data_IF_513291368611
#
_entry.id   IF_513291368611
#
_cell.length_a   1.000
_cell.length_b   1.000
_cell.length_c   1.000
_cell.angle_alpha   90.00
_cell.angle_beta   90.00
_cell.angle_gamma   90.00
#
_symmetry.space_group_name_H-M   'P 1'
#
loop_
_entity.id
_entity.type
_entity.pdbx_description
1 polymer ?
#
# COMPACT_ATOMS: atom_id res chain seq x y z
N UNK A 1 23.57 20.33 -9.39
CA UNK A 1 23.17 19.12 -9.73
C UNK A 1 23.41 18.24 -11.27
N UNK A 2 24.21 16.87 -10.57
CA UNK A 2 24.25 16.34 -11.66
C UNK A 2 23.26 16.10 -12.92
N UNK A 3 22.73 16.11 -13.70
CA UNK A 3 22.04 15.73 -14.76
C UNK A 3 21.80 13.60 -14.36
N UNK A 4 20.60 13.60 -13.92
CA UNK A 4 20.87 12.30 -14.02
C UNK A 4 18.97 12.04 -14.24
N UNK A 5 19.08 11.09 -14.82
CA UNK A 5 17.63 10.65 -15.08
C UNK A 5 17.12 9.97 -14.64
N UNK A 6 15.87 10.56 -14.08
CA UNK A 6 15.52 10.04 -12.89
C UNK A 6 14.69 9.16 -13.42
N UNK A 7 14.26 8.08 -13.12
CA UNK A 7 13.28 6.67 -13.95
C UNK A 7 11.98 6.72 -12.45
N UNK A 8 11.07 7.17 -12.69
CA UNK A 8 9.83 6.92 -12.45
C UNK A 8 9.13 6.31 -12.34
N UNK A 9 8.63 5.53 -11.37
CA UNK A 9 7.66 4.16 -11.88
C UNK A 9 6.48 4.63 -10.94
N UNK A 10 5.24 4.44 -11.31
CA UNK A 10 3.69 4.82 -10.58
C UNK A 10 2.98 3.33 -11.15
N UNK A 11 2.56 2.36 -10.02
CA UNK A 11 1.95 1.14 -10.10
C UNK A 11 0.75 0.84 -9.74
N UNK A 12 -0.36 1.11 -10.69
CA UNK A 12 -1.64 1.22 -9.79
C UNK A 12 -1.93 -0.13 -9.85
N UNK A 13 -3.05 -0.63 -9.34
CA UNK A 13 -3.18 -2.46 -9.23
C UNK A 13 -4.52 -2.30 -8.12
N UNK A 14 -5.56 -3.09 -8.81
CA UNK A 14 -6.95 -3.30 -7.67
C UNK A 14 -6.44 -4.70 -7.50
N UNK A 15 -6.94 -5.41 -5.62
CA UNK A 15 -7.27 -6.02 -5.13
C UNK A 15 -8.47 -6.80 -5.78
N UNK A 16 -9.12 -7.91 -5.90
CA UNK A 16 -10.46 -8.24 -6.16
C UNK A 16 -10.81 -9.69 -5.50
N UNK A 17 -11.88 -9.80 -5.67
CA UNK A 17 -12.63 -10.90 -4.64
C UNK A 17 -11.52 -11.80 -3.77
N UNK A 18 -11.48 -11.17 -2.44
CA UNK A 18 -10.75 -11.44 -1.59
C UNK A 18 -11.52 -12.82 -0.89
N UNK A 19 -10.92 -13.67 -0.67
CA UNK A 19 -11.37 -14.72 0.19
C UNK A 19 -12.42 -14.87 1.69
N UNK A 20 -11.45 -13.41 2.28
CA UNK A 20 -12.41 -13.25 3.66
C UNK A 20 -12.55 -12.05 3.58
N UNK A 21 -13.49 -10.95 2.89
CA UNK A 21 -13.21 -9.60 2.83
C UNK A 21 -13.83 -8.55 3.64
N UNK A 22 -14.19 -9.19 4.84
CA UNK A 22 -14.02 -8.86 6.17
C UNK A 22 -12.72 -8.56 6.56
N UNK A 23 -11.86 -9.03 6.22
CA UNK A 23 -10.01 -8.60 6.66
C UNK A 23 -9.77 -7.53 6.21
N UNK A 24 -10.06 -7.17 4.68
CA UNK A 24 -10.67 -5.76 4.49
C UNK A 24 -10.80 -4.71 5.40
N UNK A 25 -11.95 -4.83 6.06
CA UNK A 25 -12.48 -4.04 6.93
C UNK A 25 -11.24 -3.84 8.37
N UNK A 26 -10.30 -4.76 8.72
CA UNK A 26 -9.47 -4.87 9.97
C UNK A 26 -7.96 -4.43 9.89
N UNK A 27 -8.15 -2.58 10.40
CA UNK A 27 -7.02 -1.92 10.50
C UNK A 27 -5.64 -2.77 10.36
N UNK A 28 -5.79 -3.54 11.75
CA UNK A 28 -4.76 -3.99 12.00
C UNK A 28 -3.75 -5.13 11.42
N UNK A 29 -5.18 -6.16 10.36
CA UNK A 29 -4.21 -6.60 9.41
C UNK A 29 -3.95 -6.16 8.24
N UNK A 30 -4.88 -5.24 7.80
CA UNK A 30 -4.38 -4.00 6.52
C UNK A 30 -2.77 -3.96 6.87
N UNK A 31 -2.50 -3.26 8.16
CA UNK A 31 -1.23 -2.48 8.30
C UNK A 31 -0.39 -3.53 7.78
N UNK A 32 -0.43 -4.49 8.71
CA UNK A 32 0.21 -5.70 8.83
C UNK A 32 0.92 -6.39 7.59
N UNK A 33 -0.12 -6.78 6.94
CA UNK A 33 0.02 -7.23 5.06
C UNK A 33 0.56 -6.23 4.90
N UNK A 34 0.36 -4.75 5.04
CA UNK A 34 1.24 -3.76 4.32
C UNK A 34 2.89 -4.09 4.31
N UNK A 35 2.92 -3.66 6.18
CA UNK A 35 4.73 -4.00 6.60
C UNK A 35 5.03 -5.52 5.70
N UNK A 36 4.42 -6.44 6.31
CA UNK A 36 4.83 -7.78 5.45
C UNK A 36 5.39 -7.73 4.16
N UNK A 37 4.37 -7.18 2.97
CA UNK A 37 4.63 -6.78 1.81
C UNK A 37 6.02 -6.03 1.60
N UNK A 38 6.25 -5.00 2.17
CA UNK A 38 7.31 -4.05 1.98
C UNK A 38 8.73 -4.86 2.55
N UNK A 39 8.56 -5.80 3.52
CA UNK A 39 9.39 -6.79 4.00
C UNK A 39 9.95 -7.68 3.14
N UNK A 40 8.98 -8.76 2.26
CA UNK A 40 9.32 -9.57 1.40
C UNK A 40 10.05 -8.66 0.52
N UNK A 41 9.23 -7.45 -0.14
CA UNK A 41 10.07 -6.86 -1.44
C UNK A 41 11.40 -6.30 -0.90
N UNK A 42 11.95 -6.47 0.64
CA UNK A 42 13.18 -6.00 0.58
C UNK A 42 13.39 -4.22 0.37
N UNK A 43 12.28 -3.74 0.78
CA UNK A 43 12.31 -2.01 0.76
C UNK A 43 12.53 -1.62 1.97
N UNK A 44 13.16 -0.55 1.97
CA UNK A 44 13.41 0.13 3.40
C UNK A 44 11.98 0.78 4.01
N UNK A 45 11.48 0.80 4.81
CA UNK A 45 10.52 1.09 5.69
C UNK A 45 10.30 2.31 6.37
N UNK A 46 10.14 3.23 6.52
CA UNK A 46 10.48 4.67 7.00
C UNK A 46 9.38 4.91 8.11
N UNK A 47 8.39 4.47 7.55
CA UNK A 47 6.84 5.51 8.54
C UNK A 47 5.77 4.19 7.74
N UNK A 48 4.94 3.78 8.35
CA UNK A 48 3.74 3.31 8.19
C UNK A 48 2.65 3.60 9.01
N UNK A 49 1.22 4.41 8.56
CA UNK A 49 0.15 4.45 9.38
C UNK A 49 -1.20 3.98 8.27
N UNK A 50 -2.05 4.38 9.07
CA UNK A 50 -3.46 3.67 8.62
C UNK A 50 -4.69 4.21 9.03
N UNK A 51 -5.73 4.32 8.84
CA UNK A 51 -6.87 5.38 8.71
C UNK A 51 -8.07 4.05 8.47
N UNK A 52 -8.89 3.80 9.95
CA UNK A 52 -10.36 3.03 9.48
C UNK A 52 -11.24 4.03 9.64
N UNK A 53 -12.20 3.59 8.24
CA UNK A 53 -13.31 4.39 8.16
C UNK A 53 -14.57 3.89 9.00
N UNK A 54 -15.33 4.84 8.93
CA UNK A 54 -16.89 4.20 9.51
C UNK A 54 -17.68 4.23 8.17
N UNK A 55 -18.77 3.80 8.23
CA UNK A 55 -18.68 2.47 8.69
C UNK A 55 -17.88 1.46 8.10
N UNK A 56 -17.44 1.25 7.11
CA UNK A 56 -16.14 0.13 6.02
C UNK A 56 -15.30 1.46 6.06
N UNK A 57 -13.90 0.32 5.67
CA UNK A 57 -12.70 0.48 4.75
C UNK A 57 -11.56 0.97 6.02
N UNK A 58 -10.78 0.82 4.92
CA UNK A 58 -9.10 1.32 5.68
C UNK A 58 -8.04 1.66 4.82
N UNK A 59 -8.00 2.99 5.02
CA UNK A 59 -6.62 3.28 4.37
C UNK A 59 -5.30 3.39 4.67
N UNK A 60 -4.41 2.81 3.93
CA UNK A 60 -2.94 2.91 4.41
C UNK A 60 -2.20 3.11 4.07
N UNK A 61 -0.95 3.80 4.38
CA UNK A 61 0.51 4.11 3.17
C UNK A 61 1.44 3.95 4.36
N UNK A 62 2.40 3.27 3.61
CA UNK A 62 4.07 3.44 3.94
C UNK A 62 4.70 4.60 3.55
N UNK A 63 5.71 5.04 3.78
CA UNK A 63 6.96 6.35 3.29
C UNK A 63 7.88 5.20 3.25
N UNK A 64 8.49 5.25 2.00
CA UNK A 64 10.08 4.00 2.06
C UNK A 64 10.31 4.81 1.41
N UNK A 65 12.10 4.59 1.64
CA UNK A 65 13.31 5.34 1.28
C UNK A 65 12.85 5.66 -0.41
N UNK A 66 12.87 6.77 -0.41
CA UNK A 66 12.31 7.18 -2.21
C UNK A 66 11.15 6.66 -2.76
N UNK A 67 10.07 6.42 -1.70
CA UNK A 67 8.99 5.60 -2.62
C UNK A 67 8.16 5.79 -1.62
N UNK A 68 6.82 5.22 -2.33
CA UNK A 68 5.63 4.87 -1.12
C UNK A 68 4.78 4.03 -1.72
N UNK A 69 3.88 3.47 -0.76
CA UNK A 69 2.83 2.55 -1.15
C UNK A 69 1.56 3.03 -0.35
N UNK A 70 0.84 2.67 -0.59
CA UNK A 70 -0.78 2.78 -0.43
C UNK A 70 -1.78 2.05 -0.90
N UNK A 71 -3.17 1.32 0.34
CA UNK A 71 -3.78 0.62 0.34
C UNK A 71 -5.40 1.60 0.50
N UNK A 72 -6.14 1.37 -0.32
CA UNK A 72 -7.52 1.57 0.15
C UNK A 72 -8.33 0.56 -0.02
N UNK A 73 -9.51 0.21 0.79
CA UNK A 73 -10.22 -0.86 1.10
C UNK A 73 -11.73 -0.62 0.87
N UNK A 74 -12.41 -1.42 0.50
CA UNK A 74 -13.86 -1.31 0.31
C UNK A 74 -14.58 -2.36 0.48
N UNK A 75 -14.37 -2.96 1.54
CA UNK A 75 -14.76 -3.89 2.25
C UNK A 75 -16.12 -4.96 1.70
N UNK A 76 -17.17 -3.68 1.47
CA UNK A 76 -18.58 -4.24 0.71
C UNK A 76 -18.17 -4.34 -0.81
N UNK A 77 -17.14 -3.93 -1.77
CA UNK A 77 -17.60 -4.35 -2.69
C UNK A 77 -16.23 -5.07 -2.90
N UNK A 78 -16.26 -6.01 -1.97
CA UNK A 78 -14.47 -6.82 -2.25
C UNK A 78 -13.05 -6.61 -2.47
N UNK A 79 -12.90 -5.26 -2.77
CA UNK A 79 -12.04 -4.53 -3.51
C UNK A 79 -10.91 -3.73 -2.96
N UNK A 80 -9.79 -3.90 -3.22
CA UNK A 80 -8.89 -2.72 -2.18
C UNK A 80 -8.00 -2.46 -3.43
N UNK A 81 -7.65 -1.41 -3.51
CA UNK A 81 -6.63 -0.17 -4.72
C UNK A 81 -5.63 -0.18 -3.83
N UNK A 82 -4.82 -0.13 -4.96
CA UNK A 82 -3.00 -0.30 -4.60
C UNK A 82 -2.32 0.68 -5.46
N UNK A 83 -1.83 1.46 -4.67
CA UNK A 83 -0.32 2.12 -5.53
C UNK A 83 0.71 1.68 -5.03
N UNK A 84 1.54 1.98 -5.98
CA UNK A 84 3.48 2.11 -5.36
C UNK A 84 4.09 2.98 -6.49
N UNK A 85 4.56 4.12 -5.62
CA UNK A 85 5.61 4.88 -6.57
C UNK A 85 6.95 4.88 -6.13
N UNK A 86 7.44 5.04 -6.74
CA UNK A 86 9.04 4.50 -6.80
C UNK A 86 9.96 5.86 -7.53
N UNK A 87 10.84 6.36 -7.46
CA UNK A 87 11.48 7.62 -8.03
C UNK A 87 13.18 6.75 -7.87
N UNK A 88 13.19 5.60 -8.02
CA UNK A 88 14.27 4.76 -8.09
C UNK A 88 13.95 3.40 -8.88
N UNK A 89 15.06 2.60 -9.44
CA UNK A 89 14.50 1.56 -9.40
C UNK A 89 14.06 0.42 -8.76
N UNK A 90 13.14 -0.56 -9.51
CA UNK A 90 12.49 -1.53 -8.40
C UNK A 90 12.73 -2.48 -8.65
#
# INVERSE_FOLDING_TARGET
MQETELVMKHILFDLKECLVPSLLDDEEYVKETLIEAIKIAKLELLKVDTHKFQPHGVTGYALLAESHISIHTWPEDNVARCDLFSCNQI
#
